data_IF_258044642421
#
_entry.id   IF_258044642421
#
_cell.length_a   1.000
_cell.length_b   1.000
_cell.length_c   1.000
_cell.angle_alpha   90.00
_cell.angle_beta   90.00
_cell.angle_gamma   90.00
#
_symmetry.space_group_name_H-M   'P 1'
#
loop_
_entity.id
_entity.type
_entity.pdbx_description
1 polymer ?
#
# COMPACT_ATOMS: atom_id res chain seq x y z
N UNK A 1 0.18 12.72 16.36
CA UNK A 1 -0.84 11.96 14.95
C UNK A 1 -0.14 10.84 14.46
N UNK A 2 -0.54 9.73 14.71
CA UNK A 2 0.46 8.30 14.51
C UNK A 2 0.43 8.05 12.73
N UNK A 3 1.39 8.17 12.50
CA UNK A 3 2.09 7.86 11.11
C UNK A 3 1.71 6.21 10.38
N UNK A 4 1.01 6.01 9.93
CA UNK A 4 0.72 4.11 9.49
C UNK A 4 1.01 4.19 7.53
N UNK A 5 2.55 3.73 7.30
CA UNK A 5 2.64 3.59 5.81
C UNK A 5 1.93 2.05 5.88
N UNK A 6 1.75 2.22 4.24
CA UNK A 6 0.98 0.68 3.88
C UNK A 6 0.92 0.96 2.48
N UNK A 7 1.29 -0.41 1.86
CA UNK A 7 1.45 -1.01 0.69
C UNK A 7 0.14 -2.69 0.12
N UNK A 8 -0.08 -2.67 -0.81
CA UNK A 8 -1.03 -3.91 -0.67
C UNK A 8 -0.17 -4.66 -2.16
N UNK A 9 -0.33 -5.37 -2.41
CA UNK A 9 -0.25 -6.69 -3.23
C UNK A 9 -1.53 -7.21 -3.83
N UNK A 10 -2.06 -7.31 -5.25
CA UNK A 10 -3.08 -7.93 -5.63
C UNK A 10 -2.45 -9.01 -6.91
N UNK A 11 -3.45 -10.10 -6.65
CA UNK A 11 -3.76 -10.83 -8.24
C UNK A 11 -3.51 -10.51 -8.94
N UNK A 12 -3.73 -10.27 -9.92
CA UNK A 12 -4.03 -9.71 -11.22
C UNK A 12 -4.04 -10.69 -12.41
N UNK A 13 -5.60 -11.08 -13.10
CA UNK A 13 -5.45 -11.77 -14.19
C UNK A 13 -5.24 -11.32 -15.12
N UNK A 14 -5.14 -10.13 -15.32
CA UNK A 14 -5.55 -9.28 -16.50
C UNK A 14 -3.99 -8.68 -16.81
N UNK A 15 -3.65 -7.34 -17.77
CA UNK A 15 -2.29 -6.49 -17.97
C UNK A 15 -2.23 -5.68 -17.29
N UNK A 16 -3.34 -5.30 -16.03
CA UNK A 16 -3.25 -4.05 -15.48
C UNK A 16 -4.23 -4.52 -14.28
N UNK A 17 -3.61 -3.89 -13.30
CA UNK A 17 -4.47 -4.28 -12.06
C UNK A 17 -5.79 -3.22 -11.88
N UNK A 18 -6.92 -4.25 -11.44
CA UNK A 18 -8.25 -3.26 -11.32
C UNK A 18 -8.96 -3.43 -9.43
N UNK A 19 -9.77 -2.53 -9.55
CA UNK A 19 -9.95 -2.31 -7.73
C UNK A 19 -11.41 -3.77 -8.11
N UNK A 20 -11.02 -4.73 -8.73
CA UNK A 20 -11.94 -6.08 -8.43
C UNK A 20 -10.98 -7.40 -8.28
N UNK A 21 -9.78 -6.78 -8.06
CA UNK A 21 -8.37 -7.99 -8.42
C UNK A 21 -8.50 -8.10 -6.54
N UNK A 22 -7.74 -9.44 -6.47
CA UNK A 22 -8.16 -9.85 -5.22
C UNK A 22 -6.66 -9.03 -4.25
N UNK A 23 -7.15 -8.75 -3.39
CA UNK A 23 -5.79 -8.35 -2.44
C UNK A 23 -5.06 -9.83 -1.65
N UNK A 24 -3.62 -9.97 -2.04
CA UNK A 24 -3.36 -10.98 -1.34
C UNK A 24 -2.17 -10.94 -0.77
N UNK A 25 -1.70 -9.61 -0.35
CA UNK A 25 -0.48 -9.07 0.96
C UNK A 25 -1.33 -7.46 0.92
N UNK A 26 -1.40 -7.60 2.49
CA UNK A 26 -1.47 -6.16 3.10
C UNK A 26 0.16 -5.93 3.61
N UNK A 27 0.84 -4.88 3.59
CA UNK A 27 1.71 -4.71 4.85
C UNK A 27 1.86 -3.43 4.88
N UNK A 28 1.74 -3.19 6.36
CA UNK A 28 1.54 -2.17 6.96
C UNK A 28 2.62 -1.26 8.05
N UNK A 29 2.96 -0.56 8.28
CA UNK A 29 4.22 -0.08 10.24
C UNK A 29 3.91 1.18 10.38
N UNK A 30 3.34 1.22 11.80
CA UNK A 30 3.48 2.59 12.24
C UNK A 30 4.71 3.04 12.66
N UNK A 31 4.92 4.34 12.49
CA UNK A 31 6.26 5.18 12.29
C UNK A 31 7.59 4.58 13.48
N UNK A 32 7.39 4.05 14.43
CA UNK A 32 8.29 3.50 15.59
C UNK A 32 8.23 2.14 15.66
N UNK A 33 7.27 1.23 14.81
CA UNK A 33 6.72 -0.56 14.77
C UNK A 33 7.92 -0.95 13.44
N UNK A 34 7.83 -1.95 13.98
CA UNK A 34 8.34 -2.77 12.63
C UNK A 34 6.84 -3.48 11.65
N UNK A 35 7.54 -3.51 10.27
CA UNK A 35 6.22 -3.81 9.29
C UNK A 35 5.06 -5.27 9.36
N UNK A 36 4.26 -4.58 9.78
CA UNK A 36 3.14 -6.59 9.85
C UNK A 36 3.09 -6.54 8.07
N UNK A 37 2.80 -8.43 7.87
CA UNK A 37 2.54 -8.46 6.68
C UNK A 37 1.28 -9.36 6.88
N UNK A 38 0.17 -9.14 6.42
CA UNK A 38 -0.92 -9.85 6.39
C UNK A 38 -1.30 -10.73 4.96
N UNK A 39 -1.28 -11.98 4.95
CA UNK A 39 -0.77 -13.00 3.91
C UNK A 39 -1.83 -14.01 3.64
N UNK A 40 -2.65 -13.76 2.11
CA UNK A 40 -4.09 -13.80 2.12
C UNK A 40 -3.93 -15.54 2.11
N UNK A 41 -2.70 -16.40 1.61
CA UNK A 41 -2.40 -17.32 1.24
C UNK A 41 -1.93 -18.65 3.32
N UNK A 42 -2.12 -17.18 4.20
CA UNK A 42 -2.10 -18.27 5.38
C UNK A 42 -3.65 -18.46 5.72
N UNK A 43 -4.38 -17.21 5.45
CA UNK A 43 -6.23 -17.44 5.29
C UNK A 43 -6.81 -17.34 4.36
N UNK A 44 -7.35 -16.02 4.18
CA UNK A 44 -8.45 -15.98 3.25
C UNK A 44 -8.46 -14.05 3.49
N UNK A 45 -8.36 -13.61 1.58
CA UNK A 45 -8.90 -12.20 1.64
C UNK A 45 -9.49 -11.36 2.84
N UNK A 46 -10.89 -12.24 2.80
CA UNK A 46 -12.09 -11.55 3.95
C UNK A 46 -10.89 -11.26 5.06
N UNK A 47 -10.10 -12.54 6.00
CA UNK A 47 -9.43 -11.84 7.07
C UNK A 47 -8.13 -10.76 6.95
N UNK A 48 -7.91 -11.15 5.90
CA UNK A 48 -6.75 -10.26 5.67
C UNK A 48 -7.28 -8.89 5.86
N UNK A 49 -8.12 -8.14 5.73
CA UNK A 49 -9.00 -7.03 5.46
C UNK A 49 -9.53 -6.65 6.88
N UNK A 50 -10.36 -7.72 7.20
CA UNK A 50 -10.77 -7.48 8.87
C UNK A 50 -9.78 -7.19 9.20
N UNK A 51 -9.22 -7.95 9.48
CA UNK A 51 -7.60 -7.82 10.60
C UNK A 51 -7.20 -6.19 9.95
N UNK A 52 -7.09 -5.98 9.25
CA UNK A 52 -6.10 -4.74 8.55
C UNK A 52 -6.92 -3.30 9.28
N UNK A 53 -8.60 -4.11 9.19
CA UNK A 53 -9.47 -2.74 9.56
C UNK A 53 -9.72 -2.40 10.91
N UNK A 54 -9.41 -3.74 11.48
CA UNK A 54 -9.92 -3.97 12.73
C UNK A 54 -8.83 -2.90 13.57
N UNK A 55 -7.33 -3.37 12.85
CA UNK A 55 -5.74 -2.15 13.95
C UNK A 55 -5.99 -1.38 13.47
N UNK A 56 -6.43 -0.66 12.01
CA UNK A 56 -6.61 1.17 11.85
C UNK A 56 -7.51 1.85 12.74
N UNK A 57 -9.15 0.77 13.13
CA UNK A 57 -9.78 1.17 13.90
C UNK A 57 -9.47 2.11 15.27
N UNK A 58 -8.02 1.27 15.90
CA UNK A 58 -7.59 1.26 17.21
C UNK A 58 -6.81 2.00 17.42
N UNK A 59 -5.70 2.98 16.49
CA UNK A 59 -5.34 3.78 16.15
C UNK A 59 -6.24 5.20 16.68
N UNK A 60 -5.79 6.31 17.65
CA UNK A 60 -6.21 7.40 17.61
C UNK A 60 -5.49 8.62 16.59
N UNK A 61 -5.92 9.20 15.89
CA UNK A 61 -5.67 10.34 14.80
C UNK A 61 -4.22 10.04 13.65
N UNK A 62 -5.40 8.29 13.25
CA UNK A 62 -4.52 8.10 12.06
C UNK A 62 -4.23 8.91 10.86
N UNK A 63 -2.90 9.15 10.18
CA UNK A 63 -2.19 9.37 8.92
C UNK A 63 -1.76 8.16 8.39
N UNK A 64 -2.82 7.91 7.29
CA UNK A 64 -2.08 6.82 5.91
C UNK A 64 -1.17 7.44 5.18
N UNK A 65 -0.02 6.78 5.25
CA UNK A 65 0.93 7.33 4.09
C UNK A 65 1.21 6.13 2.90
N UNK A 66 1.70 6.55 1.80
CA UNK A 66 1.86 5.12 0.70
C UNK A 66 2.01 6.01 -0.32
N UNK A 67 2.26 5.12 -1.58
CA UNK A 67 3.28 5.55 -2.68
C UNK A 67 1.61 5.38 -3.75
N UNK A 68 1.20 5.70 -4.50
CA UNK A 68 -0.07 5.88 -5.18
C UNK A 68 -1.44 5.41 -4.22
N UNK A 69 -1.57 5.87 -3.11
CA UNK A 69 -2.19 5.43 -2.34
C UNK A 69 -3.78 5.96 -2.56
N UNK A 70 -4.17 6.86 -3.19
CA UNK A 70 -5.23 7.42 -3.26
C UNK A 70 -5.95 6.74 -4.67
N UNK A 71 -5.06 6.52 -5.77
CA UNK A 71 -5.42 6.28 -6.65
C UNK A 71 -5.49 4.49 -6.46
N UNK A 72 -4.82 3.66 -5.96
CA UNK A 72 -4.70 2.39 -5.76
C UNK A 72 -5.53 1.45 -4.74
N UNK A 73 -4.53 1.95 -3.80
CA UNK A 73 -4.39 0.82 -2.70
C UNK A 73 -5.76 1.30 -1.47
N UNK A 74 -6.04 2.57 -1.26
CA UNK A 74 -7.37 2.58 -0.82
C UNK A 74 -8.68 2.67 -1.15
N UNK A 75 -8.49 3.15 -2.57
CA UNK A 75 -10.05 2.55 -3.33
C UNK A 75 -10.45 0.94 -3.49
N UNK A 76 -8.80 0.45 -3.37
CA UNK A 76 -9.11 -1.29 -3.50
C UNK A 76 -9.78 -1.63 -2.42
N UNK A 77 -9.16 -1.24 -1.12
CA UNK A 77 -9.78 -1.91 0.57
C UNK A 77 -10.90 -1.75 0.03
N UNK A 78 -11.31 -0.17 0.14
CA UNK A 78 -12.57 -0.41 -0.03
C UNK A 78 -13.72 -0.61 -0.69
N UNK A 79 -13.17 -1.09 -1.76
CA UNK A 79 -13.92 -1.94 -2.81
C UNK A 79 -14.04 -3.61 -2.59
N UNK A 80 -13.04 -3.96 -1.65
CA UNK A 80 -12.87 -5.45 -1.38
C UNK A 80 -13.31 -5.67 -0.30
N UNK A 81 -13.50 -4.78 0.73
CA UNK A 81 -14.19 -5.02 2.07
C UNK A 81 -15.51 -4.99 2.05
N UNK A 82 -16.21 -3.88 1.03
CA UNK A 82 -17.51 -3.57 1.01
C UNK A 82 -17.84 -5.11 0.41
N UNK A 83 -17.80 -5.28 -0.82
CA UNK A 83 -17.66 -6.35 -1.58
C UNK A 83 -18.05 -7.89 -0.37
N UNK A 84 -17.13 -7.99 0.21
CA UNK A 84 -16.96 -9.55 1.28
C UNK A 84 -18.17 -8.91 1.98
N UNK A 85 -18.79 -7.79 2.88
CA UNK A 85 -19.73 -7.47 3.84
C UNK A 85 -18.94 -7.21 5.13
N UNK A 86 -17.91 -6.19 4.68
CA UNK A 86 -16.67 -6.46 6.60
C UNK A 86 -17.52 -4.86 6.65
N UNK A 87 -18.01 -4.06 5.55
CA UNK A 87 -18.45 -3.00 6.26
C UNK A 87 -19.25 -2.10 5.05
N UNK A 88 -20.09 -0.52 5.10
CA UNK A 88 -20.48 -0.33 3.90
C UNK A 88 -19.26 0.75 3.36
N UNK A 89 -19.75 0.73 1.79
CA UNK A 89 -18.80 1.68 1.66
C UNK A 89 -18.37 3.29 1.74
N UNK A 90 -19.52 3.72 2.73
CA UNK A 90 -19.54 5.24 3.15
C UNK A 90 -18.68 5.01 4.63
N UNK A 91 -19.20 3.89 5.33
CA UNK A 91 -17.95 3.86 6.97
C UNK A 91 -16.56 3.75 6.41
N UNK A 92 -16.28 2.82 5.36
CA UNK A 92 -14.65 2.30 5.04
C UNK A 92 -14.24 3.70 4.31
N UNK A 93 -15.02 4.70 3.54
CA UNK A 93 -14.39 5.96 3.69
C UNK A 93 -14.24 6.78 4.43
N UNK A 94 -15.10 6.73 5.19
CA UNK A 94 -15.01 7.30 6.48
C UNK A 94 -13.31 7.10 7.08
N UNK A 95 -13.80 5.91 7.60
CA UNK A 95 -12.46 4.86 7.76
C UNK A 95 -10.65 5.46 8.19
N UNK A 96 -10.85 5.56 6.14
CA UNK A 96 -10.12 5.32 5.11
C UNK A 96 -9.45 6.82 5.17
N UNK A 97 -10.30 8.02 4.48
CA UNK A 97 -9.91 9.03 3.89
C UNK A 97 -10.23 9.75 4.72
N UNK A 98 -11.12 10.25 5.50
CA UNK A 98 -11.34 10.96 6.32
C UNK A 98 -9.85 11.52 7.61
N UNK A 99 -8.51 10.62 7.32
CA UNK A 99 -7.66 10.37 8.26
C UNK A 99 -6.40 11.59 7.48
N UNK A 100 -6.77 12.17 5.93
CA UNK A 100 -6.39 12.80 5.13
C UNK A 100 -5.11 11.83 5.21
N UNK A 101 -4.93 10.51 4.05
CA UNK A 101 -4.29 10.10 3.75
C UNK A 101 -2.97 10.72 2.99
N UNK A 102 -1.92 10.83 2.96
CA UNK A 102 -0.95 11.17 2.17
C UNK A 102 -0.18 10.40 1.21
N UNK A 103 -0.42 10.87 0.03
CA UNK A 103 0.28 9.92 -1.19
C UNK A 103 1.72 10.80 -1.20
N UNK A 104 2.68 10.03 -1.24
CA UNK A 104 3.40 10.45 -2.19
C UNK A 104 4.09 10.70 -3.46
N UNK A 105 2.95 10.04 -4.40
CA UNK A 105 3.36 10.44 -5.64
C UNK A 105 2.20 12.01 -5.82
N UNK A 106 1.49 12.38 -5.44
CA UNK A 106 0.92 13.29 -4.69
C UNK A 106 1.47 14.37 -4.65
N UNK A 107 2.48 14.04 -3.63
CA UNK A 107 3.10 15.62 -3.08
C UNK A 107 4.42 15.68 -4.01
N UNK A 108 4.56 14.83 -4.93
CA UNK A 108 5.68 15.28 -6.21
C UNK A 108 5.06 15.78 -7.38
N UNK A 109 3.70 15.56 -8.00
CA UNK A 109 3.58 16.00 -8.93
C UNK A 109 3.86 18.04 -8.89
N UNK A 110 3.52 18.88 -8.38
CA UNK A 110 4.25 20.34 -8.66
C UNK A 110 5.07 20.18 -9.26
N UNK A 111 6.40 19.21 -8.20
CA UNK A 111 7.69 19.33 -8.86
C UNK A 111 7.61 18.72 -10.04
N UNK A 112 6.70 17.94 -10.30
CA UNK A 112 7.18 17.59 -12.01
C UNK A 112 6.17 17.49 -12.94
N UNK A 113 6.22 18.88 -13.03
CA UNK A 113 4.96 19.36 -13.88
C UNK A 113 3.63 18.91 -14.08
N UNK A 114 3.47 18.11 -12.67
CA UNK A 114 2.01 17.20 -12.30
C UNK A 114 2.18 16.10 -13.75
N UNK A 115 3.26 15.30 -14.27
CA UNK A 115 3.22 14.46 -14.97
C UNK A 115 3.52 13.11 -13.79
N UNK A 116 2.91 11.78 -13.93
CA UNK A 116 3.42 10.80 -13.02
C UNK A 116 4.58 9.86 -13.67
N UNK A 117 4.70 9.92 -14.74
CA UNK A 117 6.06 9.49 -15.41
C UNK A 117 7.13 9.98 -14.67
N UNK A 118 7.88 8.69 -14.63
CA UNK A 118 9.32 9.17 -13.49
C UNK A 118 9.02 9.17 -11.72
N UNK A 119 7.28 8.71 -11.34
CA UNK A 119 7.45 9.16 -10.27
C UNK A 119 7.00 7.29 -9.81
N UNK A 120 6.63 6.57 -9.93
CA UNK A 120 7.42 5.56 -9.45
C UNK A 120 8.18 4.98 -8.48
N UNK A 121 7.90 4.43 -7.34
CA UNK A 121 8.23 3.71 -6.11
C UNK A 121 9.63 3.43 -6.59
N UNK A 122 10.00 2.80 -7.32
CA UNK A 122 11.24 2.34 -7.68
C UNK A 122 12.44 3.57 -8.62
N UNK A 123 11.83 4.46 -9.24
CA UNK A 123 12.54 5.50 -9.74
C UNK A 123 12.67 6.41 -8.73
N UNK A 124 11.89 6.60 -7.76
CA UNK A 124 11.39 8.09 -6.58
C UNK A 124 13.12 7.30 -5.55
N UNK A 125 13.02 5.76 -5.26
CA UNK A 125 14.09 5.21 -4.40
C UNK A 125 15.16 5.49 -4.79
N UNK A 126 15.70 5.20 -5.88
CA UNK A 126 16.52 5.46 -6.70
C UNK A 126 17.42 7.52 -6.67
N UNK A 127 16.28 7.84 -7.00
CA UNK A 127 16.64 9.43 -6.75
C UNK A 127 17.42 10.00 -5.12
N UNK A 128 16.63 9.20 -4.35
CA UNK A 128 16.56 9.20 -3.02
C UNK A 128 18.12 8.22 -2.27
N UNK A 129 19.06 7.78 -3.12
CA UNK A 129 19.67 6.80 -2.79
C UNK A 129 19.53 5.62 -2.08
N UNK A 130 18.24 5.07 -1.76
CA UNK A 130 17.18 4.21 -0.94
C UNK A 130 17.83 2.57 -1.90
N UNK A 131 18.19 1.81 -1.54
CA UNK A 131 17.78 0.55 -2.08
C UNK A 131 16.98 0.33 -2.95
N UNK A 132 16.52 -0.71 -3.89
CA UNK A 132 15.84 -1.05 -4.78
C UNK A 132 15.03 -2.07 -4.78
N UNK A 133 14.22 -2.19 -5.33
CA UNK A 133 13.25 -3.74 -4.94
C UNK A 133 13.71 -4.67 -5.03
N UNK A 134 13.87 -5.81 -4.80
CA UNK A 134 14.43 -7.45 -5.17
C UNK A 134 13.43 -8.01 -6.59
N UNK A 135 12.32 -7.50 -6.36
CA UNK A 135 11.63 -7.85 -7.64
C UNK A 135 10.87 -7.11 -8.33
N UNK A 136 10.46 -6.80 -9.44
CA UNK A 136 9.15 -6.05 -9.80
C UNK A 136 8.12 -6.34 -9.59
N UNK A 137 7.32 -5.54 -9.23
CA UNK A 137 5.90 -5.41 -8.96
C UNK A 137 5.13 -6.21 -10.04
N UNK A 138 5.31 -6.20 -11.45
CA UNK A 138 4.71 -7.15 -12.63
C UNK A 138 4.70 -9.04 -12.56
N UNK A 139 5.72 -9.09 -11.15
CA UNK A 139 6.27 -10.72 -11.26
C UNK A 139 5.22 -11.28 -10.45
N UNK A 140 4.35 -10.23 -9.51
CA UNK A 140 3.61 -10.58 -8.31
C UNK A 140 2.79 -11.81 -8.55
N UNK A 141 1.94 -11.81 -10.01
CA UNK A 141 1.05 -12.93 -9.73
C UNK A 141 1.94 -14.26 -11.02
N UNK A 142 3.15 -13.79 -11.17
CA UNK A 142 3.93 -15.10 -10.91
C UNK A 142 4.09 -15.98 -10.21
N UNK A 143 5.31 -15.18 -9.09
CA UNK A 143 5.53 -15.43 -8.20
C UNK A 143 4.58 -15.98 -7.21
N UNK A 144 3.17 -15.67 -7.33
CA UNK A 144 2.23 -16.26 -6.76
C UNK A 144 1.45 -17.50 -7.02
N UNK A 145 1.66 -17.42 -8.58
CA UNK A 145 1.12 -19.04 -8.92
C UNK A 145 2.29 -19.92 -9.19
N UNK A 146 3.82 -19.70 -8.65
CA UNK A 146 4.89 -20.81 -8.79
C UNK A 146 4.70 -21.07 -6.78
N UNK A 147 4.07 -20.28 -5.59
CA UNK A 147 4.30 -20.01 -4.83
C UNK A 147 5.29 -19.98 -3.92
N UNK A 148 6.13 -18.82 -4.87
CA UNK A 148 7.41 -17.97 -3.84
C UNK A 148 6.31 -17.01 -3.22
N UNK A 149 5.92 -16.80 -1.98
CA UNK A 149 5.05 -16.74 -1.44
C UNK A 149 6.28 -15.60 -0.29
N UNK A 150 7.83 -16.43 -0.41
CA UNK A 150 8.76 -15.55 0.39
C UNK A 150 9.36 -13.89 -0.63
N UNK A 151 8.90 -13.88 -1.69
CA UNK A 151 9.78 -13.01 -2.74
C UNK A 151 8.28 -12.13 -2.36
N UNK A 152 7.11 -12.38 -2.60
CA UNK A 152 5.97 -11.43 -2.50
C UNK A 152 5.71 -10.21 -0.73
N UNK A 153 6.07 -11.40 -0.05
CA UNK A 153 6.26 -11.35 1.41
C UNK A 153 7.31 -10.12 1.75
N UNK A 154 8.92 -10.21 0.82
CA UNK A 154 10.03 -9.12 1.00
C UNK A 154 8.95 -8.01 0.16
N UNK A 155 8.67 -8.22 -1.16
CA UNK A 155 8.12 -7.16 -2.00
C UNK A 155 7.43 -6.23 -1.62
N UNK A 156 6.32 -6.96 -0.52
CA UNK A 156 5.14 -5.30 -0.44
C UNK A 156 5.99 -4.87 0.86
N UNK A 157 7.09 -5.79 1.97
CA UNK A 157 7.46 -5.19 3.01
C UNK A 157 8.86 -3.94 2.68
N UNK A 158 9.78 -4.44 1.73
CA UNK A 158 10.51 -3.57 0.82
C UNK A 158 9.70 -2.51 0.46
N UNK A 159 8.47 -2.13 0.19
CA UNK A 159 7.69 -0.78 -0.77
C UNK A 159 7.21 0.16 0.64
N UNK A 160 6.84 -0.75 2.07
CA UNK A 160 6.48 0.28 2.86
C UNK A 160 7.34 0.55 2.84
N UNK A 161 8.68 -0.07 3.35
CA UNK A 161 9.88 0.62 4.08
C UNK A 161 10.63 1.74 2.75
N UNK A 162 10.60 1.42 1.88
CA UNK A 162 10.92 2.72 0.50
C UNK A 162 10.04 3.42 0.97
N UNK A 163 8.23 3.37 1.14
CA UNK A 163 7.47 4.45 1.14
C UNK A 163 7.90 5.39 1.97
N UNK A 164 8.21 5.30 3.52
CA UNK A 164 8.57 5.68 4.82
C UNK A 164 9.89 6.25 4.33
N UNK A 165 11.28 6.04 3.44
CA UNK A 165 11.90 6.64 3.44
C UNK A 165 11.96 8.07 2.51
N UNK A 166 11.26 7.74 1.18
CA UNK A 166 10.33 8.74 0.42
C UNK A 166 9.72 9.78 1.38
N UNK A 167 8.69 9.44 2.37
CA UNK A 167 7.91 10.39 2.89
C UNK A 167 9.02 11.27 3.66
N UNK A 168 9.96 10.79 4.43
CA UNK A 168 10.95 11.61 5.10
C UNK A 168 11.70 12.54 4.95
N UNK A 169 12.39 11.88 3.77
CA UNK A 169 13.05 12.45 1.97
C UNK A 169 12.22 14.06 1.86
N UNK A 170 11.16 13.62 1.72
CA UNK A 170 10.27 14.74 1.09
C UNK A 170 9.89 15.78 2.21
N UNK A 171 9.53 15.15 3.44
CA UNK A 171 9.32 16.51 4.63
C UNK A 171 10.71 16.97 5.06
N UNK A 172 12.20 16.40 4.82
CA UNK A 172 12.72 17.76 4.90
C UNK A 172 13.11 18.74 3.67
N UNK A 173 13.10 18.62 2.38
CA UNK A 173 13.41 19.08 1.71
C UNK A 173 12.09 19.96 1.22
N UNK A 174 10.58 19.95 1.25
CA UNK A 174 9.52 20.66 1.48
C UNK A 174 9.77 21.38 2.61
#
# INVERSE_FOLDING_TARGET
MTRLFLDVETYSPGLKPTYDDRIIAIAYKQEDGSVTVLKEWESDEKQILTRFLEEIKRIDRLSIIGHNILRFDLPLIINRASAHGIASTGDLMRLLLDPYPIDTIQAQLPANNFFFKGLGLAECAKRIGAETRTCPGSEIKTRYDEGDYTAITEHVREDVLTTEKLFNYLAQVG
#
